data_IF_161600802350
#
_entry.id   IF_161600802350
#
_cell.length_a   1.000
_cell.length_b   1.000
_cell.length_c   1.000
_cell.angle_alpha   90.00
_cell.angle_beta   90.00
_cell.angle_gamma   90.00
#
_symmetry.space_group_name_H-M   'P 1'
#
loop_
_entity.id
_entity.type
_entity.pdbx_description
1 polymer ?
#
# COMPACT_ATOMS: atom_id res chain seq x y z
N UNK A 1 -2.51 35.86 -23.18
CA UNK A 1 -3.07 34.57 -23.38
C UNK A 1 -3.10 34.17 -21.52
N UNK A 2 -4.52 33.60 -21.76
CA UNK A 2 -5.40 33.46 -20.16
C UNK A 2 -4.66 32.09 -19.92
N UNK A 3 -4.01 32.51 -18.88
CA UNK A 3 -3.82 30.87 -17.75
C UNK A 3 -5.26 30.39 -17.02
N UNK A 4 -5.62 29.31 -17.63
CA UNK A 4 -6.91 28.73 -17.03
C UNK A 4 -6.41 27.77 -15.94
N UNK A 5 -6.36 27.90 -14.71
CA UNK A 5 -5.86 27.84 -13.25
C UNK A 5 -7.09 27.27 -13.44
N UNK A 6 -6.98 25.48 -13.72
CA UNK A 6 -8.45 24.47 -13.31
C UNK A 6 -7.82 24.18 -12.10
N UNK A 7 -8.61 25.19 -10.83
CA UNK A 7 -8.60 24.10 -9.14
C UNK A 7 -9.21 23.40 -9.58
N UNK A 8 -8.65 21.77 -9.53
CA UNK A 8 -8.96 20.78 -9.19
C UNK A 8 -9.33 20.55 -7.87
N UNK A 9 -10.65 21.38 -7.32
CA UNK A 9 -11.56 20.59 -6.03
C UNK A 9 -11.38 19.11 -6.06
N UNK A 10 -10.98 18.59 -5.43
CA UNK A 10 -10.64 16.96 -4.99
C UNK A 10 -12.25 17.17 -3.87
N UNK A 11 -13.24 16.33 -4.05
CA UNK A 11 -14.15 16.16 -3.13
C UNK A 11 -13.36 15.34 -2.22
N UNK A 12 -13.09 16.02 -0.90
CA UNK A 12 -12.92 15.34 0.52
C UNK A 12 -14.01 14.48 0.65
N UNK A 13 -14.61 13.45 -0.36
CA UNK A 13 -14.89 12.47 -0.58
C UNK A 13 -14.84 11.84 0.70
N UNK A 14 -14.95 11.38 1.70
CA UNK A 14 -15.04 9.88 2.63
C UNK A 14 -14.65 8.87 1.79
N UNK A 15 -13.66 8.33 1.59
CA UNK A 15 -13.28 7.42 0.99
C UNK A 15 -14.25 6.35 2.22
N UNK A 16 -15.48 5.34 1.66
CA UNK A 16 -15.69 4.19 2.98
C UNK A 16 -14.65 3.38 2.16
N UNK A 17 -14.19 3.26 3.02
CA UNK A 17 -13.13 1.95 3.58
C UNK A 17 -13.90 0.74 3.07
N UNK A 18 -14.28 0.13 1.96
CA UNK A 18 -15.10 -0.90 2.16
C UNK A 18 -13.97 -1.77 2.76
N UNK A 19 -14.18 -2.06 3.85
CA UNK A 19 -13.18 -3.07 4.67
C UNK A 19 -12.89 -4.23 3.70
N UNK A 20 -12.10 -4.44 2.85
CA UNK A 20 -10.92 -5.53 2.40
C UNK A 20 -9.61 -5.63 2.70
N UNK A 21 -9.80 -7.01 3.56
CA UNK A 21 -8.72 -7.44 4.50
C UNK A 21 -7.20 -7.59 3.65
N UNK A 22 -6.56 -6.72 3.66
CA UNK A 22 -5.61 -6.42 2.77
C UNK A 22 -4.08 -7.49 3.68
N UNK A 23 -4.26 -8.35 4.65
CA UNK A 23 -3.53 -8.86 5.31
C UNK A 23 -4.48 -10.17 5.83
N UNK A 24 -3.34 -11.10 5.85
CA UNK A 24 -4.03 -12.47 6.51
C UNK A 24 -3.09 -12.92 7.18
N UNK A 25 -2.09 -11.47 8.05
CA UNK A 25 -1.26 -13.05 9.05
C UNK A 25 -1.65 -12.45 10.99
N UNK A 26 -2.03 -13.17 11.67
CA UNK A 26 -2.19 -12.99 13.07
C UNK A 26 -1.01 -11.94 13.51
N UNK A 27 -0.06 -12.23 12.93
CA UNK A 27 1.20 -10.93 13.81
C UNK A 27 1.36 -9.72 13.35
N UNK A 28 0.04 -9.10 12.31
CA UNK A 28 -0.42 -7.82 11.96
C UNK A 28 -0.76 -7.06 12.85
N UNK A 29 -1.19 -8.16 14.54
CA UNK A 29 -1.53 -7.20 15.41
C UNK A 29 -0.95 -6.38 16.03
N UNK A 30 0.76 -6.77 15.73
CA UNK A 30 1.18 -5.90 16.37
C UNK A 30 2.47 -5.01 15.65
N UNK A 31 2.70 -3.69 16.26
CA UNK A 31 3.61 -2.78 16.04
C UNK A 31 2.96 -1.76 14.61
N UNK A 32 3.37 -1.45 13.42
CA UNK A 32 2.59 -0.93 12.11
C UNK A 32 2.07 -2.29 11.41
N UNK A 33 1.88 -3.40 11.72
CA UNK A 33 1.54 -4.47 10.74
C UNK A 33 2.42 -4.42 9.99
N UNK A 34 2.33 -5.04 9.00
CA UNK A 34 2.83 -6.14 8.02
C UNK A 34 3.48 -4.98 6.78
N UNK A 35 5.23 -4.50 6.73
CA UNK A 35 5.55 -3.52 6.01
C UNK A 35 5.27 -3.94 4.74
N UNK A 36 5.16 -2.97 3.82
CA UNK A 36 5.09 -3.05 2.25
C UNK A 36 6.38 -3.12 1.58
N UNK A 37 6.75 -3.35 0.84
CA UNK A 37 8.11 -3.47 0.31
C UNK A 37 7.82 -2.24 -0.77
N UNK A 38 8.74 -1.24 -0.68
CA UNK A 38 8.96 0.21 -1.27
C UNK A 38 9.47 0.05 -2.93
N UNK A 39 8.88 0.86 -3.76
CA UNK A 39 8.78 1.10 -4.87
C UNK A 39 7.86 0.75 -6.01
N UNK A 40 7.76 1.11 -6.85
CA UNK A 40 6.64 1.22 -7.73
C UNK A 40 6.90 -0.10 -8.24
N UNK A 41 5.31 -0.80 -8.68
CA UNK A 41 5.02 -2.18 -9.09
C UNK A 41 6.45 -2.27 -10.26
N UNK A 42 6.89 -1.58 -10.86
CA UNK A 42 8.05 -1.35 -12.19
C UNK A 42 9.46 -2.10 -11.14
N UNK A 43 9.05 -1.26 -10.64
CA UNK A 43 10.85 -1.49 -9.73
C UNK A 43 11.04 -2.97 -8.48
N UNK A 44 9.49 -2.36 -8.41
CA UNK A 44 9.69 -3.80 -7.45
C UNK A 44 9.59 -5.42 -8.15
N UNK A 45 9.64 -5.71 -9.81
CA UNK A 45 9.21 -6.80 -10.53
C UNK A 45 10.70 -6.64 -11.03
N UNK A 46 11.51 -5.59 -10.97
CA UNK A 46 13.42 -5.62 -11.06
C UNK A 46 14.13 -5.86 -9.87
N UNK A 47 13.40 -6.62 -9.02
CA UNK A 47 13.94 -6.63 -7.37
C UNK A 47 13.98 -6.02 -6.21
N UNK A 48 13.20 -4.65 -6.75
CA UNK A 48 13.09 -3.45 -5.62
C UNK A 48 14.42 -1.99 -5.48
N UNK A 49 14.97 -2.04 -7.32
CA UNK A 49 16.01 -1.51 -7.41
C UNK A 49 15.71 0.11 -7.36
N UNK A 50 15.51 0.93 -6.67
CA UNK A 50 15.19 1.95 -7.15
C UNK A 50 16.17 3.36 -6.64
N UNK A 51 17.11 3.21 -5.19
CA UNK A 51 17.84 4.54 -5.11
C UNK A 51 18.95 4.66 -5.65
N UNK A 52 19.54 3.97 -6.92
CA UNK A 52 20.42 4.80 -7.73
C UNK A 52 19.72 4.68 -9.12
N UNK A 53 18.48 3.74 -9.16
CA UNK A 53 17.68 4.18 -10.90
C UNK A 53 16.89 5.20 -11.04
N UNK A 54 17.86 5.50 -12.40
CA UNK A 54 17.14 6.98 -12.86
C UNK A 54 16.57 6.46 -14.50
N UNK A 55 15.65 6.94 -15.16
CA UNK A 55 14.84 6.88 -16.24
C UNK A 55 13.98 8.11 -16.69
N UNK A 56 14.04 8.47 -17.67
CA UNK A 56 13.25 9.47 -18.44
C UNK A 56 12.03 9.40 -18.47
N UNK A 57 11.24 7.76 -18.39
CA UNK A 57 9.92 7.46 -18.58
C UNK A 57 8.93 6.43 -17.68
N UNK A 58 9.71 6.71 -16.42
CA UNK A 58 9.61 5.93 -15.11
C UNK A 58 9.62 6.53 -13.72
N UNK A 59 8.54 7.06 -13.26
CA UNK A 59 8.31 7.33 -12.12
C UNK A 59 9.30 6.68 -11.30
N UNK A 60 10.42 6.90 -10.33
CA UNK A 60 11.15 6.59 -9.26
C UNK A 60 10.81 7.85 -7.78
N UNK A 61 9.98 7.19 -7.02
CA UNK A 61 9.75 8.44 -5.92
C UNK A 61 10.77 7.48 -4.47
N UNK A 62 11.44 6.55 -5.01
CA UNK A 62 12.34 6.33 -3.93
C UNK A 62 13.61 7.10 -4.02
N UNK A 63 14.25 7.88 -4.90
CA UNK A 63 15.00 8.44 -5.74
C UNK A 63 14.69 9.80 -6.47
N UNK A 64 13.76 11.29 -5.39
CA UNK A 64 13.88 12.60 -5.64
C UNK A 64 14.88 12.87 -7.05
N UNK A 65 15.72 12.96 -7.05
CA UNK A 65 16.80 13.23 -7.76
C UNK A 65 16.61 12.31 -9.59
N UNK A 66 15.96 11.73 -9.12
CA UNK A 66 15.43 11.38 -10.23
C UNK A 66 14.13 11.64 -11.35
N UNK A 67 13.52 12.65 -10.82
CA UNK A 67 12.56 13.88 -11.62
C UNK A 67 13.05 14.19 -12.40
N UNK A 68 14.42 14.79 -12.01
CA UNK A 68 15.01 15.61 -13.19
C UNK A 68 15.44 14.84 -14.59
N UNK A 69 15.45 13.42 -14.24
CA UNK A 69 15.86 12.68 -16.04
C UNK A 69 14.22 12.82 -16.35
N UNK A 70 13.08 12.92 -16.30
CA UNK A 70 11.90 13.03 -16.73
C UNK A 70 11.91 13.76 -18.28
N UNK A 71 11.35 13.31 -19.18
CA UNK A 71 11.75 14.03 -20.63
C UNK A 71 11.13 15.05 -20.84
N UNK A 72 11.91 15.97 -20.91
CA UNK A 72 11.08 17.52 -21.34
C UNK A 72 9.95 17.49 -21.99
N UNK A 73 8.34 18.17 -21.88
CA UNK A 73 7.26 18.34 -22.20
C UNK A 73 6.64 17.25 -22.14
N UNK A 74 7.06 16.67 -20.93
CA UNK A 74 6.04 14.39 -21.23
C UNK A 74 5.84 15.39 -19.81
N UNK A 75 4.36 14.25 -19.63
CA UNK A 75 3.62 14.32 -18.11
C UNK A 75 3.47 12.41 -17.56
N UNK A 76 4.32 12.24 -16.83
CA UNK A 76 4.31 10.27 -16.25
C UNK A 76 2.75 10.77 -15.44
N UNK A 77 2.42 9.27 -15.81
CA UNK A 77 1.62 8.69 -14.68
C UNK A 77 1.91 7.15 -14.65
N UNK A 78 2.04 7.01 -13.32
CA UNK A 78 1.89 5.64 -12.79
C UNK A 78 1.08 5.71 -12.53
N UNK A 79 0.15 4.04 -12.31
CA UNK A 79 -0.62 3.31 -11.89
C UNK A 79 -0.11 2.00 -11.97
N UNK A 80 0.23 1.49 -10.67
CA UNK A 80 0.44 0.12 -10.26
C UNK A 80 -0.34 -0.99 -9.29
N UNK A 81 -0.62 -2.10 -9.82
CA UNK A 81 -1.44 -3.23 -8.79
C UNK A 81 -0.63 -4.37 -8.58
N UNK A 82 -1.01 -4.54 -7.36
CA UNK A 82 -0.34 -6.26 -6.86
C UNK A 82 -1.68 -7.29 -6.52
N UNK A 83 -1.08 -8.49 -6.71
CA UNK A 83 -1.88 -9.48 -6.48
C UNK A 83 -1.07 -10.41 -5.70
N UNK A 84 -1.49 -11.01 -4.52
CA UNK A 84 -0.91 -11.65 -3.43
C UNK A 84 -1.92 -12.98 -3.12
N UNK A 85 -0.87 -14.19 -3.26
CA UNK A 85 -1.74 -15.38 -2.52
C UNK A 85 -1.36 -16.02 -1.56
N UNK A 86 -1.66 -16.35 -0.17
CA UNK A 86 -1.37 -16.84 0.62
C UNK A 86 -1.69 -17.75 0.74
N UNK A 87 -0.29 -19.17 0.93
CA UNK A 87 -0.85 -20.02 1.59
C UNK A 87 -0.44 -20.16 2.82
N UNK A 88 -0.90 -21.00 3.91
CA UNK A 88 -1.63 -20.71 5.31
C UNK A 88 -1.17 -21.96 5.33
N UNK A 89 -0.17 -22.58 6.38
CA UNK A 89 -0.65 -24.26 6.58
C UNK A 89 -0.01 -24.37 8.19
N UNK A 90 -0.63 -25.15 8.81
CA UNK A 90 -0.96 -25.46 10.40
C UNK A 90 -0.96 -26.74 10.41
N UNK A 91 -0.22 -27.82 10.91
CA UNK A 91 -0.52 -29.03 10.50
C UNK A 91 -1.24 -29.82 9.89
N UNK A 92 -2.56 -30.38 9.96
CA UNK A 92 -3.51 -30.56 8.93
C UNK A 92 -4.05 -29.93 8.14
N UNK A 93 -4.28 -28.51 8.77
CA UNK A 93 -5.23 -27.46 8.45
C UNK A 93 -4.38 -26.29 7.36
N UNK A 94 -4.86 -26.54 6.04
CA UNK A 94 -4.29 -25.68 5.01
C UNK A 94 -5.70 -24.45 4.74
N UNK A 95 -5.25 -23.19 4.65
CA UNK A 95 -5.99 -22.14 4.28
C UNK A 95 -5.04 -21.19 3.09
N UNK A 96 -6.12 -20.81 1.68
CA UNK A 96 -5.15 -20.23 1.03
C UNK A 96 -6.59 -18.62 0.62
N UNK A 97 -5.49 -17.68 0.59
CA UNK A 97 -6.16 -16.37 0.51
C UNK A 97 -5.56 -15.37 -0.48
N UNK A 98 -6.56 -15.18 -1.21
CA UNK A 98 -6.05 -13.91 -2.77
C UNK A 98 -6.36 -12.51 -2.30
N UNK A 99 -5.26 -11.57 -2.21
CA UNK A 99 -5.47 -9.93 -2.23
C UNK A 99 -5.47 -9.40 -3.56
N UNK A 100 -5.76 -8.59 -3.86
CA UNK A 100 -5.76 -7.22 -4.62
C UNK A 100 -5.79 -5.95 -4.90
N UNK A 101 -4.58 -5.51 -4.59
CA UNK A 101 -4.85 -3.93 -3.94
C UNK A 101 -3.75 -3.41 -4.93
N UNK A 102 -4.47 -1.71 -4.84
CA UNK A 102 -3.67 -0.79 -5.49
C UNK A 102 -2.18 -0.67 -4.60
N UNK A 103 -1.55 -0.79 -5.83
CA UNK A 103 -0.09 -0.52 -5.12
C UNK A 103 0.83 0.73 -4.90
N UNK A 104 0.30 1.31 -6.07
CA UNK A 104 1.38 2.56 -6.08
C UNK A 104 0.58 3.70 -7.13
N UNK A 105 0.51 5.10 -7.10
CA UNK A 105 -0.36 5.76 -8.20
C UNK A 105 0.43 6.94 -7.74
N UNK A 106 0.86 7.79 -8.88
CA UNK A 106 2.25 8.47 -8.79
C UNK A 106 1.95 9.65 -10.18
N UNK A 107 2.40 10.14 -10.19
CA UNK A 107 2.43 11.55 -11.42
C UNK A 107 4.27 12.11 -11.08
N UNK A 108 4.15 12.76 -12.32
CA UNK A 108 5.56 13.36 -12.58
C UNK A 108 5.95 13.93 -13.72
N UNK A 109 6.42 15.45 -13.44
CA UNK A 109 6.43 15.97 -14.94
C UNK A 109 8.02 17.38 -14.50
N UNK A 110 8.25 17.28 -15.49
CA UNK A 110 9.61 18.41 -15.83
C UNK A 110 8.60 19.69 -15.46
N UNK A 111 9.42 20.43 -14.24
CA UNK A 111 9.00 22.31 -14.17
C UNK A 111 10.51 22.53 -14.90
N UNK A 112 11.39 22.11 -14.94
CA UNK A 112 12.34 23.21 -15.83
C UNK A 112 13.51 22.12 -16.46
N UNK A 113 14.20 22.85 -17.22
CA UNK A 113 15.28 22.09 -17.78
C UNK A 113 16.07 20.69 -17.80
N UNK A 114 16.44 21.08 -15.87
CA UNK A 114 16.84 20.19 -14.85
C UNK A 114 16.32 20.18 -13.99
N UNK A 115 15.37 20.01 -13.64
CA UNK A 115 14.23 20.23 -12.63
C UNK A 115 13.14 19.55 -12.95
N UNK A 116 12.58 18.52 -11.96
CA UNK A 116 11.59 17.78 -12.17
C UNK A 116 10.64 17.60 -10.77
N UNK A 117 9.51 17.68 -10.79
CA UNK A 117 8.32 17.10 -9.45
C UNK A 117 7.88 15.83 -9.76
N UNK A 118 7.49 15.02 -8.84
CA UNK A 118 7.00 14.15 -8.08
C UNK A 118 6.08 13.88 -7.22
N UNK A 119 5.06 13.38 -7.14
CA UNK A 119 3.72 13.42 -6.37
C UNK A 119 3.38 11.61 -6.25
N UNK A 120 3.49 11.20 -5.31
CA UNK A 120 3.17 9.69 -5.10
C UNK A 120 2.12 9.00 -4.38
N UNK A 121 1.77 8.19 -4.28
CA UNK A 121 0.37 7.79 -2.98
C UNK A 121 0.65 5.92 -3.01
N UNK A 122 1.34 5.47 -1.82
CA UNK A 122 1.90 4.05 -1.63
C UNK A 122 1.23 3.46 -0.62
N UNK A 123 0.90 2.30 -0.31
CA UNK A 123 0.80 1.94 1.30
C UNK A 123 2.53 1.75 1.63
N UNK A 124 2.55 1.81 3.07
CA UNK A 124 3.18 1.49 3.63
C UNK A 124 3.11 0.38 4.61
N UNK A 125 2.24 -0.02 5.19
CA UNK A 125 1.63 -1.04 5.61
C UNK A 125 0.39 -1.18 5.63
N UNK A 126 0.14 -2.96 5.98
CA UNK A 126 -1.19 -3.31 5.89
C UNK A 126 -1.58 -4.32 6.78
N UNK A 127 -2.90 -4.18 7.86
CA UNK A 127 -3.07 -4.64 8.86
C UNK A 127 -4.09 -5.65 8.76
N UNK A 128 -4.32 -6.98 8.95
CA UNK A 128 -5.59 -7.71 8.44
C UNK A 128 -5.16 -8.95 9.74
N UNK A 129 -6.24 -9.31 10.45
CA UNK A 129 -6.23 -10.62 11.21
C UNK A 129 -7.65 -10.77 11.59
N UNK A 130 -7.65 -12.36 12.19
CA UNK A 130 -9.00 -13.07 12.21
C UNK A 130 -8.26 -13.57 12.81
N UNK A 131 -8.61 -13.77 14.25
CA UNK A 131 -8.61 -14.97 15.64
C UNK A 131 -9.64 -15.13 16.32
N UNK A 132 -9.77 -16.84 16.57
CA UNK A 132 -10.98 -17.21 17.09
C UNK A 132 -10.46 -17.73 18.30
N UNK A 133 -10.81 -17.84 19.85
CA UNK A 133 -10.14 -18.32 21.04
C UNK A 133 -11.16 -18.71 21.40
N UNK A 134 -11.43 -20.30 21.91
CA UNK A 134 -12.12 -20.93 22.24
C UNK A 134 -11.68 -20.94 23.79
N UNK A 135 -12.78 -20.64 24.80
CA UNK A 135 -12.72 -20.80 26.10
C UNK A 135 -12.94 -22.22 26.60
N UNK A 136 -11.76 -22.23 27.50
CA UNK A 136 -11.39 -23.61 27.98
C UNK A 136 -12.01 -23.69 29.45
N UNK A 137 -12.02 -22.64 30.38
CA UNK A 137 -12.47 -22.53 31.56
C UNK A 137 -13.30 -23.13 32.04
N UNK A 138 -13.55 -24.14 32.64
CA UNK A 138 -14.36 -25.08 34.00
C UNK A 138 -15.52 -24.15 34.28
N UNK A 139 -15.18 -23.26 34.90
CA UNK A 139 -16.06 -22.07 35.20
C UNK A 139 -17.13 -21.63 34.71
N UNK A 140 -16.69 -21.17 33.47
CA UNK A 140 -17.00 -20.61 32.46
C UNK A 140 -17.78 -21.42 31.72
N UNK A 141 -17.00 -22.35 31.41
CA UNK A 141 -17.82 -23.85 30.30
C UNK A 141 -19.45 -23.92 31.47
N UNK A 142 -19.28 -24.26 32.92
CA UNK A 142 -20.50 -24.55 33.49
C UNK A 142 -21.63 -23.23 33.82
N UNK A 143 -21.22 -22.05 33.69
CA UNK A 143 -22.29 -21.07 34.29
C UNK A 143 -22.59 -20.15 32.57
N UNK A 144 -21.99 -20.43 31.98
CA UNK A 144 -22.45 -19.26 30.58
C UNK A 144 -22.38 -20.28 29.50
N UNK A 145 -22.17 -21.38 29.42
CA UNK A 145 -21.99 -22.40 28.62
C UNK A 145 -20.38 -22.13 27.38
N UNK A 146 -20.30 -22.80 26.08
CA UNK A 146 -19.13 -22.33 25.51
C UNK A 146 -19.12 -21.17 24.81
N UNK A 147 -17.87 -19.95 25.22
CA UNK A 147 -17.88 -19.11 24.72
C UNK A 147 -16.51 -18.95 23.97
N UNK A 148 -16.46 -18.06 22.64
CA UNK A 148 -15.18 -18.01 22.18
C UNK A 148 -15.17 -16.32 21.71
N UNK A 149 -14.12 -16.07 21.72
CA UNK A 149 -13.45 -14.75 21.32
C UNK A 149 -12.96 -14.53 20.22
N UNK A 150 -13.28 -13.52 19.55
CA UNK A 150 -13.19 -13.25 18.34
C UNK A 150 -12.62 -11.96 17.91
N UNK A 151 -10.72 -11.91 17.62
CA UNK A 151 -10.42 -11.16 17.24
C UNK A 151 -9.99 -10.40 16.37
N UNK A 152 -10.77 -9.11 15.90
CA UNK A 152 -10.61 -8.62 14.02
C UNK A 152 -9.78 -7.33 14.22
N UNK A 153 -9.31 -7.13 13.16
CA UNK A 153 -8.57 -5.35 13.01
C UNK A 153 -7.93 -5.65 11.36
N UNK A 154 -8.28 -4.63 10.91
CA UNK A 154 -8.13 -4.28 9.76
C UNK A 154 -7.48 -2.78 9.52
N UNK A 155 -6.82 -2.43 8.87
CA UNK A 155 -6.20 -0.93 8.16
C UNK A 155 -4.62 -1.25 7.76
N UNK A 156 -4.10 0.26 7.93
CA UNK A 156 -2.91 0.56 7.12
C UNK A 156 -2.69 1.45 7.00
N UNK A 157 -1.31 1.61 6.59
CA UNK A 157 -0.97 3.28 6.53
C UNK A 157 -0.34 3.32 5.19
N UNK A 158 -1.07 4.71 4.77
CA UNK A 158 -0.80 5.24 3.20
C UNK A 158 0.25 6.24 3.08
N UNK A 159 1.16 6.15 2.86
CA UNK A 159 2.53 7.57 2.27
C UNK A 159 1.96 8.41 1.34
N UNK A 160 1.82 9.49 1.73
CA UNK A 160 2.14 10.53 0.72
C UNK A 160 3.26 10.99 0.17
N UNK A 161 3.86 11.19 -0.80
CA UNK A 161 5.36 11.49 -1.42
C UNK A 161 5.35 12.80 -2.54
N UNK A 162 5.98 13.86 -1.62
CA UNK A 162 5.87 14.73 -2.82
C UNK A 162 7.29 15.21 -2.84
N UNK A 163 8.01 15.39 -3.88
CA UNK A 163 9.78 15.54 -4.52
C UNK A 163 9.74 16.26 -5.23
N UNK A 164 11.00 17.33 -5.29
CA UNK A 164 11.51 18.12 -6.11
C UNK A 164 12.92 17.27 -6.09
N UNK A 165 13.17 17.50 -7.73
CA UNK A 165 14.66 16.90 -8.13
C UNK A 165 15.16 17.22 -9.72
#
# INVERSE_FOLDING_TARGET
MKVVVLALALPAGAWAQSSSINAFSPYTCYGLGDMSTPGTAYLRSMGGIGVAFRNQVMINYMNPASYSAVQPKSFLFNFGMEGQNFYLKTGESKNSYNTFNVRDVGIAFPIARRLGFGLSVTPLSNVGYRMEETVTDPDILATVGQVKYKYSGEGGLTQFKAGVG
#
